data_IF_022194710279
#
_entry.id   IF_022194710279
#
_cell.length_a   1.000
_cell.length_b   1.000
_cell.length_c   1.000
_cell.angle_alpha   90.00
_cell.angle_beta   90.00
_cell.angle_gamma   90.00
#
_symmetry.space_group_name_H-M   'P 1'
#
loop_
_entity.id
_entity.type
_entity.pdbx_description
1 polymer ?
#
# COMPACT_ATOMS: atom_id res chain seq x y z
N UNK A 1 70.05 -12.13 39.41
CA UNK A 1 69.78 -11.36 38.03
C UNK A 1 68.61 -11.40 37.35
N UNK A 2 67.58 -10.62 37.58
CA UNK A 2 66.55 -10.14 37.21
C UNK A 2 66.17 -9.42 36.18
N UNK A 3 66.46 -10.21 34.72
CA UNK A 3 65.29 -9.85 33.11
C UNK A 3 64.36 -8.96 33.66
N UNK A 4 64.02 -7.83 33.81
CA UNK A 4 62.95 -7.20 33.10
C UNK A 4 62.60 -7.04 31.93
N UNK A 5 61.86 -8.41 31.21
CA UNK A 5 61.25 -7.97 29.73
C UNK A 5 60.40 -6.94 29.80
N UNK A 6 60.56 -5.76 29.72
CA UNK A 6 59.45 -4.96 29.27
C UNK A 6 58.74 -5.35 28.19
N UNK A 7 57.74 -6.00 28.02
CA UNK A 7 56.59 -5.65 27.09
C UNK A 7 56.12 -4.20 26.17
N UNK A 8 56.72 -4.20 26.02
CA UNK A 8 55.95 -2.43 24.82
C UNK A 8 55.09 -2.71 24.17
N UNK A 9 53.89 -2.90 24.68
CA UNK A 9 52.35 -3.55 23.55
C UNK A 9 52.51 -2.01 22.94
N UNK A 10 53.05 -2.01 21.46
CA UNK A 10 52.35 -1.09 20.88
C UNK A 10 51.41 -0.95 20.18
N UNK A 11 50.46 -0.65 20.82
CA UNK A 11 48.93 -0.82 20.65
C UNK A 11 48.47 -0.32 19.38
N UNK A 12 48.69 -0.91 18.13
CA UNK A 12 48.12 -0.16 16.76
C UNK A 12 46.92 -0.29 16.89
N UNK A 13 46.11 1.15 17.40
CA UNK A 13 44.35 1.35 16.88
C UNK A 13 44.31 1.41 15.65
N UNK A 14 44.12 0.39 14.98
CA UNK A 14 43.92 0.16 13.72
C UNK A 14 42.33 0.78 14.02
N UNK A 15 42.12 2.24 13.75
CA UNK A 15 41.66 3.38 13.09
C UNK A 15 40.96 2.94 11.70
N UNK A 16 39.94 1.61 11.74
CA UNK A 16 39.31 1.68 10.15
C UNK A 16 38.04 2.87 10.36
N UNK A 17 38.50 3.65 8.90
CA UNK A 17 37.28 4.43 8.72
C UNK A 17 36.05 3.07 8.13
N UNK A 18 35.43 3.35 9.07
CA UNK A 18 33.47 2.99 9.19
C UNK A 18 33.56 3.92 8.11
N UNK A 19 33.40 3.29 6.49
CA UNK A 19 33.03 4.00 4.99
C UNK A 19 31.43 4.14 5.84
N UNK A 20 30.80 5.16 5.88
CA UNK A 20 29.47 5.17 6.01
C UNK A 20 29.01 4.98 4.78
N UNK A 21 28.64 3.53 4.35
CA UNK A 21 27.86 3.37 2.68
C UNK A 21 26.26 4.07 3.41
N UNK A 22 26.42 5.26 2.80
CA UNK A 22 25.32 6.02 2.67
C UNK A 22 24.60 5.23 1.32
N UNK A 23 24.06 4.40 1.74
CA UNK A 23 22.92 3.71 0.38
C UNK A 23 21.75 4.85 0.16
N UNK A 24 23.37 5.69 -1.31
CA UNK A 24 21.96 6.56 -1.99
C UNK A 24 20.61 5.83 -1.76
N UNK A 25 19.61 5.92 -1.58
CA UNK A 25 18.26 5.57 -2.66
C UNK A 25 18.44 5.68 -3.98
N UNK A 26 18.80 5.07 -4.62
CA UNK A 26 18.52 4.67 -6.28
C UNK A 26 17.48 5.86 -6.59
N UNK A 27 16.33 5.04 -5.77
CA UNK A 27 15.00 5.38 -6.06
C UNK A 27 14.61 6.82 -5.51
N UNK A 28 15.54 7.37 -4.63
CA UNK A 28 14.81 8.92 -4.38
C UNK A 28 15.25 10.15 -5.70
N UNK A 29 16.02 10.03 -6.32
CA UNK A 29 16.16 10.64 -7.74
C UNK A 29 14.93 10.36 -8.87
N UNK A 30 14.20 9.50 -8.45
CA UNK A 30 13.03 9.66 -9.72
C UNK A 30 11.79 10.36 -9.14
N UNK A 31 10.73 10.61 -7.80
CA UNK A 31 10.39 11.40 -7.42
C UNK A 31 10.60 13.22 -7.58
N UNK A 32 11.26 13.19 -8.42
CA UNK A 32 11.54 15.07 -8.85
C UNK A 32 10.08 14.64 -9.95
N UNK A 33 9.07 14.38 -9.52
CA UNK A 33 8.08 14.59 -10.24
C UNK A 33 7.70 16.16 -10.19
N UNK A 34 8.33 16.75 -11.51
CA UNK A 34 8.06 18.05 -11.92
C UNK A 34 6.40 18.29 -11.68
N UNK A 35 6.11 19.20 -10.57
CA UNK A 35 4.40 19.62 -10.77
C UNK A 35 3.75 20.45 -11.88
N UNK A 36 4.72 20.39 -12.91
CA UNK A 36 4.03 21.25 -14.03
C UNK A 36 3.79 20.47 -15.05
N UNK A 37 3.33 19.22 -14.87
CA UNK A 37 2.44 19.04 -16.19
C UNK A 37 0.78 18.97 -15.99
N UNK A 38 0.65 20.28 -16.22
CA UNK A 38 -0.87 20.27 -16.15
C UNK A 38 -2.21 19.01 -17.18
N UNK A 39 -1.81 17.86 -16.25
CA UNK A 39 -3.03 17.16 -16.67
C UNK A 39 -4.37 17.51 -15.77
N UNK A 40 -4.99 18.37 -16.32
CA UNK A 40 -6.43 18.58 -16.39
C UNK A 40 -7.28 17.46 -16.30
N UNK A 41 -7.28 16.50 -15.18
CA UNK A 41 -8.27 15.62 -14.64
C UNK A 41 -9.48 16.91 -14.93
N UNK A 42 -10.95 16.73 -14.94
CA UNK A 42 -11.94 17.68 -14.69
C UNK A 42 -12.02 17.42 -13.57
N UNK A 43 -11.61 18.88 -12.86
CA UNK A 43 -12.06 18.63 -11.31
C UNK A 43 -13.31 18.97 -11.41
N UNK A 44 -14.22 17.88 -10.88
CA UNK A 44 -15.50 17.78 -9.99
C UNK A 44 -15.48 18.08 -8.74
N UNK A 45 -16.12 19.15 -8.25
CA UNK A 45 -16.24 19.57 -7.29
C UNK A 45 -16.70 18.95 -6.06
N UNK A 46 -15.66 17.86 -5.83
CA UNK A 46 -16.06 17.28 -4.62
C UNK A 46 -15.26 17.82 -3.54
N UNK A 47 -15.78 17.41 -2.70
CA UNK A 47 -15.76 18.30 -1.32
C UNK A 47 -14.24 17.38 -0.90
N UNK A 48 -13.33 18.51 -0.80
CA UNK A 48 -11.72 17.97 -0.41
C UNK A 48 -11.38 17.73 0.54
N UNK A 49 -12.56 17.81 1.21
CA UNK A 49 -12.64 17.33 3.17
C UNK A 49 -12.64 15.40 3.50
N UNK A 50 -13.55 14.83 2.41
CA UNK A 50 -13.49 13.77 2.81
C UNK A 50 -12.80 12.57 1.64
N UNK A 51 -12.19 11.86 2.22
CA UNK A 51 -11.90 10.72 1.32
C UNK A 51 -12.33 10.45 0.21
N UNK A 52 -11.79 10.01 -0.97
CA UNK A 52 -12.86 9.32 -2.12
C UNK A 52 -12.93 7.84 -1.54
N UNK A 53 -12.13 6.99 -1.05
CA UNK A 53 -13.30 5.92 -0.17
C UNK A 53 -14.27 6.27 0.55
N UNK A 54 -14.39 7.15 0.89
CA UNK A 54 -15.37 7.29 2.05
C UNK A 54 -16.67 8.23 1.62
N UNK A 55 -16.82 8.34 0.12
CA UNK A 55 -18.02 9.18 -0.65
C UNK A 55 -18.78 8.55 -1.48
N UNK A 56 -18.91 7.25 -1.47
CA UNK A 56 -19.97 6.37 -1.87
C UNK A 56 -20.30 5.22 -1.10
N UNK A 57 -21.22 4.62 -1.37
CA UNK A 57 -21.58 3.29 -1.08
C UNK A 57 -20.66 2.34 -1.04
N UNK A 58 -20.19 1.34 -0.42
CA UNK A 58 -19.68 0.29 -0.39
C UNK A 58 -19.71 -0.24 -1.61
N UNK A 59 -20.96 -0.86 -2.25
CA UNK A 59 -21.37 -1.45 -3.21
C UNK A 59 -21.09 -0.81 -4.49
N UNK A 60 -20.96 0.84 -4.93
CA UNK A 60 -20.34 1.12 -5.86
C UNK A 60 -19.12 1.44 -6.26
N UNK A 61 -17.75 0.73 -5.19
CA UNK A 61 -16.37 0.54 -5.67
C UNK A 61 -16.78 -1.07 -6.07
N UNK A 62 -15.69 -1.31 -6.72
CA UNK A 62 -15.18 -2.62 -7.33
C UNK A 62 -14.22 -3.03 -7.30
N UNK A 63 -13.82 -4.23 -6.28
CA UNK A 63 -12.75 -4.69 -5.93
C UNK A 63 -12.16 -5.69 -7.10
N UNK A 64 -11.32 -4.86 -7.55
CA UNK A 64 -10.23 -5.82 -8.72
C UNK A 64 -9.63 -6.87 -8.42
N UNK A 65 -8.81 -6.90 -6.96
CA UNK A 65 -8.38 -7.90 -6.64
C UNK A 65 -7.90 -8.00 -5.03
N UNK A 66 -7.58 -9.17 -4.48
CA UNK A 66 -6.83 -9.50 -3.15
C UNK A 66 -5.45 -10.28 -3.28
N UNK A 67 -4.69 -9.73 -2.39
CA UNK A 67 -3.31 -10.17 -2.43
C UNK A 67 -3.24 -10.66 -0.84
N UNK A 68 -2.69 -11.39 -1.23
CA UNK A 68 -2.70 -12.44 0.50
C UNK A 68 -1.18 -13.14 0.43
N UNK A 69 -0.59 -12.91 1.61
CA UNK A 69 0.62 -12.92 2.14
C UNK A 69 0.72 -13.68 3.57
N UNK A 70 1.42 -14.47 4.19
CA UNK A 70 1.65 -15.03 5.26
C UNK A 70 1.50 -13.49 6.35
N UNK A 71 2.11 -12.29 6.03
CA UNK A 71 2.12 -10.97 7.34
C UNK A 71 0.89 -10.08 6.82
N UNK A 72 0.37 -10.28 5.57
CA UNK A 72 -0.06 -9.18 5.14
C UNK A 72 -0.97 -9.70 4.19
N UNK A 73 -2.31 -8.89 4.40
CA UNK A 73 -3.18 -8.59 3.64
C UNK A 73 -3.97 -7.69 3.15
N UNK A 74 -4.01 -7.59 1.16
CA UNK A 74 -4.28 -6.16 0.67
C UNK A 74 -5.30 -6.14 -0.38
N UNK A 75 -6.42 -5.65 -0.38
CA UNK A 75 -6.83 -5.38 -1.39
C UNK A 75 -6.80 -4.04 -2.33
N UNK A 76 -7.02 -4.12 -3.85
CA UNK A 76 -6.99 -3.07 -4.69
C UNK A 76 -8.51 -3.12 -5.10
N UNK A 77 -8.87 -1.55 -5.02
CA UNK A 77 -10.46 -1.36 -5.03
C UNK A 77 -10.19 -0.17 -5.74
N UNK A 78 -11.45 0.16 -7.22
CA UNK A 78 -11.62 0.90 -7.97
C UNK A 78 -12.54 1.88 -7.54
N UNK A 79 -12.62 2.79 -7.10
CA UNK A 79 -14.35 3.64 -6.99
C UNK A 79 -14.72 4.09 -7.50
N UNK A 80 -16.10 4.39 -7.31
CA UNK A 80 -17.14 5.27 -8.76
C UNK A 80 -16.29 6.14 -9.26
N UNK A 81 -15.51 7.10 -8.95
CA UNK A 81 -14.57 7.92 -9.56
C UNK A 81 -13.49 7.49 -10.70
N UNK A 82 -13.35 5.63 -10.47
CA UNK A 82 -12.24 5.22 -11.16
C UNK A 82 -10.79 4.98 -10.50
N UNK A 83 -10.67 6.19 -9.96
CA UNK A 83 -9.42 6.00 -9.07
C UNK A 83 -9.60 4.36 -8.18
N UNK A 84 -7.72 4.29 -7.88
CA UNK A 84 -7.77 2.77 -7.02
C UNK A 84 -6.75 2.93 -6.08
N UNK A 85 -7.55 2.40 -5.02
CA UNK A 85 -6.45 2.45 -3.74
C UNK A 85 -6.32 0.66 -3.13
N UNK A 86 -5.67 0.89 -2.63
CA UNK A 86 -5.17 -0.41 -1.66
C UNK A 86 -5.43 -0.24 -0.34
N UNK A 87 -6.63 -1.07 -0.03
CA UNK A 87 -6.79 -1.39 1.31
C UNK A 87 -6.27 -2.49 1.94
N UNK A 88 -6.45 -2.64 3.60
CA UNK A 88 -6.34 -3.62 4.63
C UNK A 88 -7.01 -3.73 5.61
N UNK A 89 -7.60 -4.60 6.63
CA UNK A 89 -8.19 -4.69 7.53
C UNK A 89 -8.07 -3.57 8.55
N UNK A 90 -9.45 -2.85 8.51
CA UNK A 90 -9.19 -1.57 9.09
C UNK A 90 -9.44 -0.47 8.79
N UNK A 91 -8.87 -0.80 7.24
CA UNK A 91 -9.62 0.90 6.52
C UNK A 91 -10.77 0.97 6.07
N UNK A 92 -11.24 2.52 6.12
CA UNK A 92 -12.90 2.92 6.12
C UNK A 92 -12.75 2.88 4.57
N UNK A 93 -14.19 2.22 4.36
CA UNK A 93 -14.66 1.96 2.59
C UNK A 93 -16.03 2.02 3.24
N UNK A 94 -16.90 3.29 2.15
CA UNK A 94 -17.93 3.56 2.21
C UNK A 94 -18.72 4.60 2.79
N UNK A 95 -19.90 5.34 2.43
CA UNK A 95 -20.31 6.72 3.08
C UNK A 95 -21.02 6.73 4.58
N UNK A 96 -21.12 4.99 4.81
CA UNK A 96 -22.22 4.62 5.78
C UNK A 96 -20.69 4.26 7.10
N UNK A 97 -19.60 4.80 7.23
CA UNK A 97 -18.75 4.76 8.41
C UNK A 97 -17.99 3.57 8.12
N UNK A 98 -18.06 2.62 7.21
CA UNK A 98 -17.91 1.09 6.98
C UNK A 98 -16.34 0.79 7.11
N UNK A 99 -16.08 -0.44 7.88
CA UNK A 99 -14.57 -0.82 7.86
C UNK A 99 -14.47 -2.18 7.43
N UNK A 100 -13.06 -2.29 6.80
CA UNK A 100 -12.97 -3.58 6.21
C UNK A 100 -12.44 -4.34 7.34
N UNK A 101 -13.61 -5.62 7.28
CA UNK A 101 -13.27 -6.43 8.67
C UNK A 101 -12.86 -8.01 8.33
N UNK A 102 -12.58 -8.39 6.72
CA UNK A 102 -12.45 -9.70 6.35
C UNK A 102 -11.78 -9.47 4.99
N UNK A 103 -10.83 -10.21 4.81
CA UNK A 103 -10.53 -10.43 3.34
C UNK A 103 -10.19 -11.87 3.12
N UNK A 104 -10.70 -12.35 1.88
CA UNK A 104 -10.53 -13.35 1.91
C UNK A 104 -9.62 -13.64 0.29
N UNK A 105 -9.12 -14.35 -0.53
CA UNK A 105 -8.20 -14.61 -2.29
C UNK A 105 -9.59 -14.01 -3.35
N UNK A 106 -10.78 -14.21 -2.85
CA UNK A 106 -11.52 -13.16 -3.91
C UNK A 106 -12.84 -12.10 -3.72
N UNK A 107 -12.66 -11.78 -2.04
CA UNK A 107 -13.75 -11.46 -2.04
C UNK A 107 -13.52 -10.15 -0.35
N UNK A 108 -13.78 -9.16 0.25
CA UNK A 108 -14.05 -8.78 1.32
C UNK A 108 -14.89 -8.10 1.56
N UNK A 109 -14.88 -8.34 2.93
CA UNK A 109 -16.05 -7.62 3.60
C UNK A 109 -15.73 -6.43 4.81
N UNK A 110 -17.26 -5.98 4.50
CA UNK A 110 -16.87 -4.79 4.69
C UNK A 110 -18.29 -4.14 6.34
N UNK A 111 -17.79 -4.07 7.15
CA UNK A 111 -18.43 -3.89 8.09
C UNK A 111 -19.00 -2.43 7.91
N UNK A 112 -20.83 -2.05 8.39
CA UNK A 112 -21.24 -0.75 8.11
C UNK A 112 -22.45 -1.04 9.54
N UNK A 113 -21.69 -0.40 11.16
CA UNK A 113 -22.56 -0.88 11.73
C UNK A 113 -22.82 -2.63 12.19
N UNK A 114 -23.94 -2.66 12.12
CA UNK A 114 -23.98 -3.92 12.52
C UNK A 114 -24.24 -4.68 10.98
N UNK A 115 -24.30 -4.29 9.50
CA UNK A 115 -24.56 -4.92 8.71
C UNK A 115 -23.03 -4.94 7.98
N UNK A 116 -23.03 -6.26 7.29
CA UNK A 116 -21.62 -6.80 6.69
C UNK A 116 -22.28 -6.66 5.05
N UNK A 117 -21.16 -5.84 4.16
CA UNK A 117 -21.38 -6.16 2.94
C UNK A 117 -20.23 -6.13 2.78
N UNK A 118 -20.28 -7.79 1.50
CA UNK A 118 -18.87 -8.49 0.88
C UNK A 118 -18.81 -7.66 -0.59
N UNK A 119 -17.66 -7.10 -0.70
CA UNK A 119 -17.36 -7.29 -2.20
C UNK A 119 -17.03 -8.14 -2.83
N UNK A 120 -17.25 -8.85 -3.98
CA UNK A 120 -16.47 -10.15 -4.52
C UNK A 120 -15.70 -9.23 -5.75
N UNK A 121 -14.30 -9.55 -6.18
CA UNK A 121 -13.75 -9.69 -7.48
C UNK A 121 -14.75 -9.85 -8.27
N UNK A 122 -14.72 -9.22 -9.41
CA UNK A 122 -15.49 -9.25 -10.70
C UNK A 122 -15.08 -9.91 -11.68
N UNK A 123 -14.94 -11.34 -11.51
CA UNK A 123 -14.46 -12.27 -12.44
C UNK A 123 -15.06 -11.48 -13.40
N UNK A 124 -14.04 -11.29 -14.47
CA UNK A 124 -14.17 -11.28 -15.91
C UNK A 124 -14.35 -12.40 -16.81
N UNK A 125 -15.68 -13.20 -15.97
CA UNK A 125 -15.71 -14.30 -17.42
C UNK A 125 -15.72 -13.89 -18.83
N UNK A 126 -14.92 -14.19 -19.14
CA UNK A 126 -14.34 -14.56 -20.21
C UNK A 126 -15.77 -15.41 -21.00
N UNK A 127 -16.05 -14.34 -22.21
CA UNK A 127 -17.47 -15.48 -22.61
C UNK A 127 -16.92 -16.28 -23.09
N UNK A 128 -17.84 -17.69 -22.89
CA UNK A 128 -17.74 -18.87 -23.67
C UNK A 128 -17.64 -18.29 -24.92
N UNK A 129 -17.00 -17.72 -25.75
CA UNK A 129 -17.14 -18.28 -26.97
C UNK A 129 -17.09 -19.58 -27.45
N UNK A 130 -18.34 -20.24 -27.06
CA UNK A 130 -18.47 -21.69 -27.76
C UNK A 130 -19.38 -21.68 -28.20
N UNK A 131 -19.69 -20.95 -29.73
CA UNK A 131 -20.40 -21.10 -31.04
C UNK A 131 -19.77 -21.90 -31.97
N UNK A 132 -20.56 -23.15 -31.79
CA UNK A 132 -20.19 -24.21 -33.09
C UNK A 132 -20.98 -23.54 -34.37
#
# INVERSE_FOLDING_TARGET
MKNKLIMVFCGVVFLLPFASWAAENAFGSLINVNTNSGSSYPSSNVDKTLHPLIQSPVTSNILMGVMIAPSKKIALVRTATGDEYFLKIGDKLGDAGGSVTGMSINSIDVTEGEKVVTLSVRNRSVADENES
#
